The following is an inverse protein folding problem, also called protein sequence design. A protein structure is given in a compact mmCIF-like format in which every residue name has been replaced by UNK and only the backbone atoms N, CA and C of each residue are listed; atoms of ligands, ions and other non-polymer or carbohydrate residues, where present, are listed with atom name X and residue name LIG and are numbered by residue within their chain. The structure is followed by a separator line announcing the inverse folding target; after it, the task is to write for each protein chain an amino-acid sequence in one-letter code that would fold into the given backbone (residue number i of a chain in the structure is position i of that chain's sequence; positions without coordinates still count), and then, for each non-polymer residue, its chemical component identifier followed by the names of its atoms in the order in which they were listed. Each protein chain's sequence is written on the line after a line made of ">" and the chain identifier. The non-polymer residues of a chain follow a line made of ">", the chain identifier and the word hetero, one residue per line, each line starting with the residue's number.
data_IF_656891268956
#
_entry.id   IF_656891268956
#
_cell.length_a   1.000
_cell.length_b   1.000
_cell.length_c   1.000
_cell.angle_alpha   90.00
_cell.angle_beta   90.00
_cell.angle_gamma   90.00
#
_symmetry.space_group_name_H-M   'P 1'
#
loop_
_entity.id
_entity.type
_entity.pdbx_description
1 polymer ?
#
# COMPACT_ATOMS: atom_id res chain seq x y z
N UNK A 1 6.91 10.42 2.33
CA UNK A 1 6.26 9.64 2.69
C UNK A 1 7.06 8.63 3.25
N UNK A 2 6.75 8.55 5.12
CA UNK A 2 7.02 7.62 5.61
C UNK A 2 6.46 6.72 6.78
N UNK A 3 7.40 5.82 7.46
CA UNK A 3 6.57 4.42 8.12
C UNK A 3 5.46 4.89 8.08
N UNK A 4 5.68 5.27 9.44
CA UNK A 4 4.75 6.01 10.36
C UNK A 4 3.54 6.34 9.67
N UNK A 5 3.48 7.21 8.95
CA UNK A 5 2.27 7.65 7.74
C UNK A 5 1.38 6.40 7.19
N UNK A 6 2.32 5.50 6.52
CA UNK A 6 2.27 4.17 5.64
C UNK A 6 1.65 3.14 6.78
N UNK A 7 1.81 3.26 7.64
CA UNK A 7 0.94 2.20 8.48
C UNK A 7 0.07 2.59 9.16
N UNK A 8 -0.53 4.04 9.63
CA UNK A 8 -1.76 4.80 9.71
C UNK A 8 -2.57 4.56 8.40
N UNK A 9 -2.17 4.63 6.83
CA UNK A 9 -2.64 4.43 6.00
C UNK A 9 -3.61 3.41 5.82
N UNK A 10 -2.56 1.93 5.93
CA UNK A 10 -3.10 0.68 6.10
C UNK A 10 -3.77 0.68 6.94
N UNK A 11 -3.98 1.01 7.94
CA UNK A 11 -5.32 1.09 8.85
C UNK A 11 -6.57 1.50 8.27
N UNK A 12 -7.00 2.46 7.31
CA UNK A 12 -7.76 3.01 6.64
C UNK A 12 -8.53 1.98 5.46
N UNK A 13 -7.73 1.03 5.30
CA UNK A 13 -7.98 0.74 4.25
C UNK A 13 -9.57 -0.84 4.33
N UNK A 14 -10.12 -0.87 3.59
CA UNK A 14 -11.11 -1.52 3.55
C UNK A 14 -11.63 -1.87 5.63
N UNK A 15 -11.92 -0.82 6.21
CA UNK A 15 -11.56 -1.18 7.79
C UNK A 15 -12.87 -2.68 7.99
N UNK A 16 -13.83 -2.36 7.10
CA UNK A 16 -15.04 -3.29 7.70
C UNK A 16 -14.94 -4.82 7.34
N UNK A 17 -13.84 -4.89 6.33
CA UNK A 17 -13.67 -6.20 6.17
C UNK A 17 -12.65 -6.87 6.94
N UNK A 18 -12.17 -8.31 6.84
CA UNK A 18 -11.22 -8.98 7.33
C UNK A 18 -9.37 -9.30 6.95
N UNK A 19 -8.41 -9.37 7.83
CA UNK A 19 -7.36 -9.57 6.97
C UNK A 19 -6.78 -9.98 5.87
N UNK A 20 -7.46 -11.14 5.35
CA UNK A 20 -7.17 -11.26 3.69
C UNK A 20 -8.09 -10.98 2.70
N UNK A 21 -9.36 -10.44 3.18
CA UNK A 21 -10.36 -9.59 2.58
C UNK A 21 -9.25 -8.29 1.72
N UNK A 22 -8.99 -7.59 3.30
CA UNK A 22 -7.83 -6.08 2.86
C UNK A 22 -7.08 -6.61 1.97
N UNK A 23 -6.18 -7.28 1.87
CA UNK A 23 -4.95 -7.59 1.31
C UNK A 23 -5.64 -7.98 -0.45
N UNK A 24 -6.26 -8.80 -0.42
CA UNK A 24 -6.91 -9.61 -1.77
C UNK A 24 -7.48 -7.74 -2.73
N UNK A 25 -8.14 -7.14 -1.61
CA UNK A 25 -8.44 -5.93 -2.27
C UNK A 25 -7.29 -5.08 -2.86
N UNK A 26 -6.42 -4.82 -1.85
CA UNK A 26 -4.75 -4.48 -2.69
C UNK A 26 -4.80 -5.15 -3.44
N UNK A 27 -4.53 -6.44 -3.68
CA UNK A 27 -3.46 -7.00 -4.71
C UNK A 27 -4.71 -6.60 -6.10
N UNK A 28 -6.18 -6.84 -5.96
CA UNK A 28 -7.16 -6.46 -7.43
C UNK A 28 -6.57 -4.71 -7.78
N UNK A 29 -6.82 -3.97 -6.73
CA UNK A 29 -6.41 -3.04 -7.38
C UNK A 29 -4.94 -2.16 -7.94
N UNK A 30 -4.22 -3.16 -7.11
CA UNK A 30 -2.33 -3.07 -8.08
C UNK A 30 -2.53 -3.50 -9.48
N UNK A 31 -3.04 -4.67 -9.66
CA UNK A 31 -3.04 -5.64 -10.67
C UNK A 31 -4.11 -4.58 -11.34
N UNK A 32 -4.70 -3.96 -11.46
CA UNK A 32 -5.89 -3.10 -12.28
C UNK A 32 -4.55 -1.89 -12.63
N UNK A 33 -3.88 -1.41 -11.77
CA UNK A 33 -2.91 -0.42 -12.08
C UNK A 33 -1.82 -0.96 -12.93
N UNK A 34 -1.45 -2.09 -12.77
CA UNK A 34 -0.20 -2.67 -14.10
C UNK A 34 -0.81 -3.71 -15.16
N UNK A 35 -2.22 -3.36 -15.30
CA UNK A 35 -3.40 -3.60 -16.45
C UNK A 35 -3.27 -5.36 -16.63
N UNK A 36 -3.44 -6.01 -15.51
CA UNK A 36 -3.50 -7.39 -15.52
C UNK A 36 -1.93 -8.01 -15.81
N UNK A 37 -0.49 -7.00 -16.04
CA UNK A 37 0.95 -7.79 -16.08
C UNK A 37 1.16 -8.53 -14.40
N UNK A 38 2.40 -8.76 -14.48
CA UNK A 38 2.67 -9.68 -13.30
C UNK A 38 2.70 -8.65 -12.11
N UNK A 39 2.04 -9.52 -11.43
CA UNK A 39 1.86 -9.12 -9.70
C UNK A 39 2.54 -10.32 -8.98
N UNK A 40 2.86 -10.21 -8.20
CA UNK A 40 3.79 -11.44 -7.34
C UNK A 40 3.70 -11.21 -5.69
N UNK A 41 4.02 -12.05 -4.93
CA UNK A 41 3.68 -11.69 -3.57
C UNK A 41 4.82 -13.10 -2.81
N UNK A 42 6.26 -12.02 -2.38
CA UNK A 42 7.05 -13.03 -1.63
C UNK A 42 6.71 -13.36 -0.26
N UNK A 43 6.56 -14.33 0.38
CA UNK A 43 5.85 -14.80 1.50
C UNK A 43 7.44 -14.90 2.16
N UNK A 44 8.82 -15.16 1.62
CA UNK A 44 9.98 -15.17 2.44
C UNK A 44 10.12 -13.89 2.87
N UNK A 45 10.12 -13.04 2.03
CA UNK A 45 10.32 -11.42 2.55
C UNK A 45 9.01 -11.18 3.49
N UNK A 46 8.17 -11.13 3.47
CA UNK A 46 7.01 -10.73 4.08
C UNK A 46 7.01 -11.65 5.73
N UNK A 47 7.67 -12.84 5.88
CA UNK A 47 8.00 -13.09 7.33
C UNK A 47 9.58 -12.95 7.58
N UNK A 48 10.13 -12.64 6.87
CA UNK A 48 11.62 -11.76 7.44
C UNK A 48 11.50 -10.15 7.65
N UNK A 49 10.47 -9.69 7.10
CA UNK A 49 10.18 -8.22 7.44
C UNK A 49 9.13 -7.93 9.09
N UNK A 50 8.49 -8.58 9.10
CA UNK A 50 7.61 -9.07 10.06
C UNK A 50 8.50 -9.79 11.73
N UNK A 51 9.37 -10.64 11.37
CA UNK A 51 10.48 -10.88 12.18
C UNK A 51 11.46 -9.90 12.85
N UNK A 52 11.63 -9.07 11.32
CA UNK A 52 13.13 -7.90 11.62
C UNK A 52 12.20 -6.73 12.10
N UNK A 53 11.17 -6.23 12.03
CA UNK A 53 10.16 -4.97 12.27
C UNK A 53 10.29 -4.07 13.45
N UNK A 54 11.02 -4.39 14.34
CA UNK A 54 10.98 -3.79 15.67
C UNK A 54 11.26 -2.69 15.26
N UNK A 55 11.43 -1.68 14.79
CA UNK A 55 10.92 -0.48 14.53
C UNK A 55 9.80 -0.16 13.90
N UNK A 56 8.91 -0.86 13.16
CA UNK A 56 8.02 -0.29 12.94
C UNK A 56 6.87 -0.75 13.83
N UNK A 57 7.54 -1.96 14.76
CA UNK A 57 6.53 -2.32 15.94
C UNK A 57 6.18 -1.24 17.06
N UNK A 58 7.75 -0.64 17.37
CA UNK A 58 7.54 0.69 18.22
C UNK A 58 7.17 1.85 17.49
N UNK A 59 7.21 2.10 16.38
CA UNK A 59 6.08 3.23 15.91
C UNK A 59 4.62 2.92 16.06
N UNK A 60 4.49 1.33 15.36
CA UNK A 60 2.93 1.14 16.28
C UNK A 60 2.24 1.39 17.09
N UNK A 61 3.11 0.77 18.29
CA UNK A 61 2.81 0.99 19.36
C UNK A 61 2.85 2.47 20.14
N UNK A 62 3.97 3.60 19.97
CA UNK A 62 3.58 5.01 20.24
C UNK A 62 2.26 5.31 18.96
N UNK A 63 1.83 5.03 17.85
CA UNK A 63 0.86 5.52 16.90
C UNK A 63 -0.72 5.33 18.07
N UNK A 64 -0.21 3.99 18.67
CA UNK A 64 -1.43 3.20 19.32
C UNK A 64 -1.96 4.09 20.30
N UNK A 65 -0.34 4.47 21.43
CA UNK A 65 -0.47 5.87 22.36
C UNK A 65 -1.21 6.70 21.74
N UNK A 66 -0.74 7.42 20.87
CA UNK A 66 -1.36 8.82 20.46
C UNK A 66 -2.76 8.84 19.79
N UNK A 67 -3.50 7.48 20.01
CA UNK A 67 -5.03 7.51 19.45
C UNK A 67 -4.71 7.71 17.91
N UNK A 68 -3.68 7.66 17.21
CA UNK A 68 -3.50 7.76 15.72
C UNK A 68 -4.10 6.88 14.57
N UNK A 69 -4.98 5.75 14.98
CA UNK A 69 -5.55 4.84 14.37
C UNK A 69 -6.72 5.10 14.64
N UNK A 70 -7.48 4.90 13.72
CA UNK A 70 -9.21 5.07 13.64
C UNK A 70 -10.10 4.18 14.89
N UNK A 71 -10.92 4.13 15.50
CA UNK A 71 -11.42 3.67 16.54
C UNK A 71 -11.82 2.33 16.12
N UNK A 72 -11.61 0.86 17.11
CA UNK A 72 -12.17 0.04 16.90
C UNK A 72 -10.50 -1.07 16.06
N UNK A 73 -9.70 0.11 15.01
CA UNK A 73 -8.71 -0.68 14.67
C UNK A 73 -8.12 -1.68 15.46
N UNK A 74 -7.30 -2.99 14.99
CA UNK A 74 -6.01 -3.94 15.45
C UNK A 74 -4.68 -3.47 14.83
N UNK A 75 -3.82 -2.74 15.80
CA UNK A 75 -2.72 -2.26 14.94
C UNK A 75 -2.19 -3.32 15.10
N UNK A 76 -1.67 -4.57 15.55
CA UNK A 76 -1.10 -5.50 15.19
C UNK A 76 -1.52 -6.21 13.79
N UNK A 77 -2.88 -6.57 13.50
CA UNK A 77 -3.46 -6.26 12.06
C UNK A 77 -3.03 -5.41 10.98
N UNK A 78 -2.94 -4.63 11.78
CA UNK A 78 -2.42 -3.32 10.60
C UNK A 78 -1.06 -3.40 10.32
N UNK A 79 -0.22 -3.72 11.09
CA UNK A 79 1.06 -4.39 10.87
C UNK A 79 1.42 -5.67 9.90
N UNK A 80 0.78 -6.34 9.99
CA UNK A 80 0.59 -7.48 9.43
C UNK A 80 0.30 -7.36 7.65
N UNK A 81 -0.75 -6.30 7.41
CA UNK A 81 -0.78 -5.90 6.33
C UNK A 81 -0.02 -5.11 5.84
N UNK A 82 0.33 -4.11 6.76
CA UNK A 82 1.91 -3.38 6.07
C UNK A 82 2.93 -4.21 5.56
N UNK A 83 3.33 -4.68 6.37
CA UNK A 83 4.43 -6.00 5.75
C UNK A 83 3.87 -7.00 4.76
N UNK A 84 3.02 -7.54 4.43
CA UNK A 84 2.00 -8.07 3.49
C UNK A 84 2.35 -6.80 2.03
N UNK A 85 1.52 -5.73 2.50
CA UNK A 85 2.38 -4.93 1.30
C UNK A 85 3.49 -4.98 0.79
N UNK A 86 4.14 -4.56 1.54
CA UNK A 86 5.94 -4.06 1.51
C UNK A 86 6.68 -5.40 0.95
N UNK A 87 5.75 -6.77 0.91
CA UNK A 87 6.13 -7.95 0.05
C UNK A 87 5.62 -8.13 -1.50
N UNK A 88 4.61 -7.25 -2.01
CA UNK A 88 4.28 -7.80 -3.30
C UNK A 88 5.22 -7.57 -4.03
N UNK A 89 5.48 -8.03 -5.30
CA UNK A 89 6.11 -8.36 -6.35
C UNK A 89 5.98 -7.72 -7.45
N UNK A 90 6.46 -7.04 -8.04
CA UNK A 90 6.73 -5.93 -8.79
C UNK A 90 8.10 -6.44 -10.32
N UNK A 91 7.56 -6.66 -11.50
CA UNK A 91 8.73 -6.42 -12.48
C UNK A 91 8.82 -5.11 -12.86
N UNK A 92 9.82 -4.63 -13.29
CA UNK A 92 10.06 -3.67 -14.34
C UNK A 92 8.99 -2.73 -15.20
N UNK A 93 8.97 -3.84 -16.38
CA UNK A 93 7.34 -4.01 -16.95
C UNK A 93 6.24 -3.69 -16.17
N UNK A 94 5.58 -4.31 -15.02
CA UNK A 94 4.43 -4.08 -14.93
C UNK A 94 4.44 -3.18 -13.77
N UNK A 95 5.41 -2.81 -13.39
CA UNK A 95 5.77 -1.50 -11.92
C UNK A 95 6.01 0.17 -13.24
N UNK A 96 6.00 0.03 -14.46
CA UNK A 96 6.14 0.54 -15.47
C UNK A 96 4.76 1.27 -15.72
N UNK A 97 3.86 -0.15 -16.18
CA UNK A 97 2.66 0.54 -16.28
C UNK A 97 1.62 0.82 -14.80
N UNK A 98 2.20 0.63 -13.90
CA UNK A 98 1.67 1.37 -12.70
C UNK A 98 1.96 2.50 -12.72
N UNK A 99 2.96 3.10 -12.83
CA UNK A 99 3.83 4.30 -13.26
C UNK A 99 3.00 5.29 -13.97
N UNK A 100 2.96 4.61 -15.15
CA UNK A 100 1.89 5.23 -16.09
C UNK A 100 0.34 5.64 -16.05
N UNK A 101 -0.15 4.69 -15.02
CA UNK A 101 -1.55 4.57 -15.06
C UNK A 101 -1.64 5.94 -13.76
N UNK A 102 -0.92 6.37 -13.33
CA UNK A 102 -0.45 7.47 -12.80
C UNK A 102 -0.49 8.97 -13.51
N UNK A 103 0.77 8.50 -14.08
CA UNK A 103 1.27 9.62 -15.47
C UNK A 103 -0.26 10.08 -15.82
N UNK A 104 -1.15 8.80 -16.40
CA UNK A 104 -2.53 9.06 -17.26
C UNK A 104 -3.35 9.78 -16.41
N UNK A 105 -3.23 10.45 -15.06
CA UNK A 105 -4.38 10.73 -14.41
C UNK A 105 -5.40 9.50 -13.76
N UNK A 106 -4.92 8.26 -13.35
CA UNK A 106 -5.41 7.09 -12.84
C UNK A 106 -6.26 6.30 -13.72
N UNK A 107 -6.13 6.46 -15.04
CA UNK A 107 -6.74 5.61 -16.40
C UNK A 107 -5.32 4.78 -16.60
N UNK A 108 -5.50 3.40 -16.74
CA UNK A 108 -4.68 2.30 -17.50
C UNK A 108 -4.13 2.93 -18.45
N UNK A 109 -2.65 2.85 -19.42
CA UNK A 109 -2.63 3.20 -20.71
C UNK A 109 -2.94 2.16 -21.20
N UNK A 110 -2.58 0.76 -21.18
CA UNK A 110 -3.24 -0.40 -21.74
C UNK A 110 -4.63 -0.74 -21.72
N UNK A 111 -5.18 -0.83 -20.80
CA UNK A 111 -6.73 -1.27 -20.41
C UNK A 111 -7.68 -0.31 -20.45
N UNK A 112 -7.23 0.83 -20.57
CA UNK A 112 -7.75 2.09 -20.56
C UNK A 112 -9.25 2.00 -19.61
N UNK A 113 -8.92 1.11 -18.29
CA UNK A 113 -9.93 1.09 -17.37
C UNK A 113 -9.46 2.46 -16.67
N UNK A 114 -10.34 3.38 -15.75
CA UNK A 114 -10.64 3.90 -14.78
C UNK A 114 -10.05 3.64 -13.72
N UNK A 115 -9.08 3.51 -12.89
CA UNK A 115 -8.53 2.95 -11.74
C UNK A 115 -8.68 3.29 -10.37
N UNK A 116 -8.00 5.08 -10.48
CA UNK A 116 -7.78 5.66 -9.35
C UNK A 116 -8.35 7.23 -9.84
N UNK A 117 -9.59 7.54 -9.07
CA UNK A 117 -9.93 8.98 -9.29
C UNK A 117 -8.75 10.11 -9.63
N UNK A 118 -8.86 11.70 -10.19
CA UNK A 118 -8.12 12.15 -10.27
C UNK A 118 -7.51 13.04 -9.45
N UNK A 119 -7.76 13.17 -8.12
CA UNK A 119 -7.86 13.30 -6.88
C UNK A 119 -6.94 12.56 -6.19
N UNK A 120 -7.17 11.07 -6.73
CA UNK A 120 -6.43 10.24 -5.47
C UNK A 120 -4.55 10.44 -6.28
N UNK A 121 -4.69 10.56 -7.61
CA UNK A 121 -3.29 10.88 -8.25
C UNK A 121 -2.95 12.14 -8.38
N UNK A 122 -3.53 13.01 -8.21
CA UNK A 122 -2.72 14.42 -7.99
C UNK A 122 -2.16 14.45 -6.39
N UNK A 123 -3.02 13.94 -5.55
CA UNK A 123 -2.35 14.21 -4.21
C UNK A 123 -1.04 13.05 -4.01
N UNK A 124 -1.39 12.23 -4.65
CA UNK A 124 -0.02 10.93 -4.66
C UNK A 124 0.81 11.62 -5.33
N UNK A 125 1.20 12.17 -6.38
CA UNK A 125 2.38 12.88 -7.19
C UNK A 125 2.66 13.99 -6.45
N UNK A 126 1.97 14.64 -6.09
CA UNK A 126 2.77 15.90 -4.71
C UNK A 126 3.07 15.39 -3.83
N UNK A 127 2.71 14.59 -2.97
CA UNK A 127 3.58 13.96 -2.17
C UNK A 127 4.55 13.52 -2.22
N UNK A 128 4.66 11.94 -3.47
CA UNK A 128 5.40 11.62 -4.20
C UNK A 128 7.04 12.68 -4.65
N UNK A 129 6.53 13.75 -5.28
CA UNK A 129 7.53 15.20 -5.58
C UNK A 129 7.96 15.47 -4.09
N UNK A 130 7.73 15.73 -3.24
CA UNK A 130 8.16 16.28 -1.98
C UNK A 130 9.03 15.53 -1.04
N UNK A 131 8.61 14.20 -0.82
CA UNK A 131 8.62 13.40 0.36
C UNK A 131 8.68 12.05 -0.28
N UNK A 132 9.23 11.90 -1.92
CA UNK A 132 9.49 10.57 -2.21
C UNK A 132 11.12 10.05 -2.13
N UNK A 133 11.69 10.46 -1.84
CA UNK A 133 13.37 10.10 -2.11
C UNK A 133 13.75 10.04 -0.61
N UNK A 134 13.24 9.27 0.23
CA UNK A 134 13.35 9.58 1.97
C UNK A 134 13.84 10.92 2.28
#
# INVERSE_FOLDING_TARGET
>A
MVNAGAIVVSSLIKMDCNKAEKFDFVLQYLNKMAGNEFMGFSNATFQSEKETGDRNYAIGYYLKEKKCFPKGVDMMATLDLYFQLCSVEVTCESGSVMAATLANGGISPITRESVLSAEAVRNTLSLMHSCGMY
#
